data_IF_022188551205
#
_entry.id   IF_022188551205
#
_cell.length_a   1.000
_cell.length_b   1.000
_cell.length_c   1.000
_cell.angle_alpha   90.00
_cell.angle_beta   90.00
_cell.angle_gamma   90.00
#
_symmetry.space_group_name_H-M   'P 1'
#
loop_
_entity.id
_entity.type
_entity.pdbx_description
1 polymer ?
#
# COMPACT_ATOMS: atom_id res chain seq x y z
N UNK A 1 28.70 7.56 -54.13
CA UNK A 1 28.38 6.24 -55.33
C UNK A 1 27.29 5.45 -54.28
N UNK A 2 26.36 4.70 -54.77
CA UNK A 2 25.42 3.87 -54.66
C UNK A 2 25.23 3.33 -53.12
N UNK A 3 24.25 3.14 -52.75
CA UNK A 3 22.87 2.47 -52.66
C UNK A 3 23.05 0.66 -51.80
N UNK A 4 22.44 0.60 -50.95
CA UNK A 4 21.02 0.04 -50.48
C UNK A 4 21.11 -0.24 -49.11
N UNK A 5 19.93 0.12 -48.46
CA UNK A 5 18.44 0.00 -48.51
C UNK A 5 17.96 -1.88 -47.88
N UNK A 6 17.19 -1.56 -46.76
CA UNK A 6 16.41 -2.64 -46.83
C UNK A 6 16.06 -3.27 -44.85
N UNK A 7 15.66 -2.38 -44.26
CA UNK A 7 13.85 -2.80 -43.99
C UNK A 7 13.35 -4.11 -43.93
N UNK A 8 13.41 -4.96 -42.78
CA UNK A 8 12.59 -6.22 -42.53
C UNK A 8 12.16 -5.80 -41.09
N UNK A 9 10.51 -5.07 -41.58
CA UNK A 9 9.46 -5.31 -40.79
C UNK A 9 9.03 -6.74 -40.81
N UNK A 10 8.70 -7.45 -39.54
CA UNK A 10 8.08 -8.61 -39.89
C UNK A 10 7.29 -9.10 -38.52
N UNK A 11 6.47 -8.65 -38.18
CA UNK A 11 4.91 -8.76 -37.23
C UNK A 11 5.08 -10.74 -37.38
N UNK A 12 4.80 -10.97 -36.32
CA UNK A 12 4.20 -12.11 -35.97
C UNK A 12 3.62 -12.29 -34.90
N UNK A 13 2.36 -12.02 -35.66
CA UNK A 13 1.26 -12.17 -34.24
C UNK A 13 1.05 -13.84 -34.32
N UNK A 14 1.31 -14.63 -33.25
CA UNK A 14 0.70 -16.34 -33.64
C UNK A 14 -0.09 -15.81 -32.16
N UNK A 15 -1.47 -15.99 -32.65
CA UNK A 15 -2.85 -16.50 -31.96
C UNK A 15 -2.32 -17.76 -31.82
N UNK A 16 -2.30 -18.00 -30.39
CA UNK A 16 -2.23 -19.15 -30.19
C UNK A 16 -3.48 -19.49 -29.51
N UNK A 17 -4.25 -19.98 -29.83
CA UNK A 17 -6.31 -20.51 -29.26
C UNK A 17 -5.38 -22.31 -29.06
N UNK A 18 -5.34 -22.39 -27.67
CA UNK A 18 -5.71 -23.80 -27.27
C UNK A 18 -6.85 -23.57 -25.94
N UNK A 19 -7.70 -23.92 -26.05
CA UNK A 19 -8.70 -24.25 -25.19
C UNK A 19 -8.32 -25.61 -24.46
N UNK A 20 -7.97 -26.09 -23.51
CA UNK A 20 -8.79 -26.82 -22.68
C UNK A 20 -9.12 -27.44 -21.21
N UNK A 21 -10.06 -27.90 -21.01
CA UNK A 21 -11.13 -28.41 -19.47
C UNK A 21 -11.50 -27.04 -19.20
N UNK A 22 -12.95 -27.18 -19.27
CA UNK A 22 -14.07 -27.46 -18.22
C UNK A 22 -13.62 -27.75 -17.02
N UNK A 23 -13.99 -26.97 -15.56
CA UNK A 23 -14.84 -28.02 -14.25
C UNK A 23 -16.37 -27.01 -15.06
N UNK A 24 -17.24 -27.59 -15.11
CA UNK A 24 -18.42 -27.32 -14.74
C UNK A 24 -19.39 -27.51 -13.76
N UNK A 25 -19.08 -26.52 -13.00
CA UNK A 25 -20.48 -26.54 -11.61
C UNK A 25 -21.24 -25.90 -12.31
N UNK A 26 -22.79 -26.69 -12.82
CA UNK A 26 -23.93 -26.13 -13.18
C UNK A 26 -24.28 -25.68 -11.83
N UNK A 27 -24.09 -24.07 -11.38
CA UNK A 27 -24.58 -23.73 -10.50
C UNK A 27 -25.86 -22.52 -11.02
N UNK A 28 -27.24 -23.01 -11.45
CA UNK A 28 -28.10 -21.76 -12.00
C UNK A 28 -27.86 -20.91 -10.91
N UNK A 29 -27.07 -20.18 -10.63
CA UNK A 29 -27.40 -18.45 -9.51
C UNK A 29 -27.23 -17.95 -10.81
N UNK A 30 -28.49 -17.27 -10.71
CA UNK A 30 -28.81 -15.65 -11.29
C UNK A 30 -28.19 -15.21 -10.47
N UNK A 31 -26.65 -14.02 -10.73
CA UNK A 31 -26.57 -13.03 -9.51
C UNK A 31 -27.87 -12.81 -9.30
N UNK A 32 -27.60 -12.94 -8.00
CA UNK A 32 -29.04 -12.05 -6.98
C UNK A 32 -28.07 -11.01 -6.76
N UNK A 33 -28.54 -9.73 -6.74
CA UNK A 33 -27.96 -7.94 -6.29
C UNK A 33 -26.94 -8.28 -5.13
N UNK A 34 -27.72 -8.90 -3.78
CA UNK A 34 -26.88 -9.19 -2.49
C UNK A 34 -25.47 -9.51 -2.67
N UNK A 35 -24.69 -9.69 -3.73
CA UNK A 35 -23.46 -10.33 -3.58
C UNK A 35 -22.59 -9.21 -3.77
N UNK A 36 -22.53 -8.20 -4.28
CA UNK A 36 -22.28 -6.68 -4.46
C UNK A 36 -22.47 -6.21 -3.41
N UNK A 37 -23.76 -6.20 -3.15
CA UNK A 37 -24.03 -5.29 -1.83
C UNK A 37 -23.05 -5.27 -0.50
N UNK A 38 -22.84 -6.57 -0.58
CA UNK A 38 -22.04 -7.28 0.24
C UNK A 38 -20.32 -7.16 0.75
N UNK A 39 -20.03 -6.53 -0.85
CA UNK A 39 -18.57 -6.48 -1.00
C UNK A 39 -18.32 -5.19 -0.38
N UNK A 40 -18.89 -4.12 -0.98
CA UNK A 40 -19.09 -2.70 -0.16
C UNK A 40 -18.59 -2.62 0.85
N UNK A 41 -19.58 -3.56 2.16
CA UNK A 41 -19.32 -3.09 3.62
C UNK A 41 -17.92 -3.36 4.49
N UNK A 42 -17.07 -4.07 3.41
CA UNK A 42 -16.02 -4.12 4.48
C UNK A 42 -14.82 -3.69 3.71
N UNK A 43 -14.90 -2.11 2.53
CA UNK A 43 -14.12 -1.83 2.32
C UNK A 43 -13.41 -0.37 3.12
N UNK A 44 -12.56 -0.67 3.09
CA UNK A 44 -11.55 -0.03 3.99
C UNK A 44 -10.45 0.19 3.65
N UNK A 45 -10.06 1.64 3.95
CA UNK A 45 -8.25 2.38 3.43
C UNK A 45 -7.69 2.21 4.08
N UNK A 46 -6.26 1.32 3.41
CA UNK A 46 -5.21 0.89 4.51
C UNK A 46 -4.91 1.70 5.39
N UNK A 47 -4.73 1.20 6.54
CA UNK A 47 -3.60 1.61 7.17
C UNK A 47 -2.10 2.01 7.18
N UNK A 48 -1.70 3.34 6.38
CA UNK A 48 0.01 3.12 5.49
C UNK A 48 0.87 3.39 7.06
N UNK A 49 0.51 3.77 8.02
CA UNK A 49 1.12 4.27 9.48
C UNK A 49 2.15 2.85 9.54
N UNK A 50 1.53 1.61 9.06
CA UNK A 50 1.84 0.23 9.52
C UNK A 50 2.65 0.00 8.67
N UNK A 51 3.56 0.54 7.75
CA UNK A 51 4.30 0.28 6.73
C UNK A 51 5.49 0.95 6.75
N UNK A 52 5.73 1.84 7.85
CA UNK A 52 6.52 3.19 8.27
C UNK A 52 6.93 3.35 9.84
N UNK A 53 6.09 2.37 10.56
CA UNK A 53 7.28 2.46 11.88
C UNK A 53 8.74 1.71 12.25
N UNK A 54 8.99 1.06 10.60
CA UNK A 54 10.53 0.71 11.05
C UNK A 54 11.72 1.77 11.83
N UNK A 55 12.44 1.82 12.81
CA UNK A 55 13.49 2.47 13.24
C UNK A 55 14.94 2.25 13.07
N UNK A 56 15.49 2.58 12.37
CA UNK A 56 16.90 2.34 12.50
C UNK A 56 17.84 2.67 13.67
N UNK A 57 18.39 1.35 13.88
CA UNK A 57 18.86 0.99 14.94
C UNK A 57 20.65 0.93 14.73
N UNK A 58 21.49 0.52 15.19
CA UNK A 58 23.02 -0.35 15.40
C UNK A 58 23.43 1.17 14.94
N UNK A 59 24.28 0.95 13.37
CA UNK A 59 25.84 1.64 13.43
C UNK A 59 26.62 2.21 13.78
N UNK A 60 27.38 1.23 14.79
CA UNK A 60 28.69 1.38 15.76
C UNK A 60 29.57 0.74 15.49
N UNK A 61 30.53 0.89 16.37
CA UNK A 61 31.63 -0.35 16.13
C UNK A 61 31.60 -1.66 16.49
N UNK A 62 31.16 -2.14 17.33
CA UNK A 62 30.37 -3.20 17.57
C UNK A 62 29.07 -4.03 16.98
N UNK A 63 28.20 -2.63 16.61
CA UNK A 63 26.94 -3.50 16.10
C UNK A 63 26.67 -2.66 14.62
N UNK A 64 25.81 -3.68 13.75
CA UNK A 64 25.63 -3.39 12.31
C UNK A 64 24.30 -2.43 12.53
N UNK A 65 24.23 -1.87 11.05
CA UNK A 65 22.60 -1.37 11.05
C UNK A 65 21.74 -2.57 10.65
N UNK A 66 20.39 -2.33 11.36
CA UNK A 66 19.61 -2.90 11.57
C UNK A 66 18.30 -2.21 11.74
N UNK A 67 17.21 -2.83 10.95
CA UNK A 67 16.03 -2.27 11.51
C UNK A 67 15.14 -3.11 12.48
N UNK A 68 14.60 -2.02 13.52
CA UNK A 68 13.67 -2.75 14.49
C UNK A 68 12.27 -2.65 13.50
N UNK A 69 11.63 -3.18 13.39
CA UNK A 69 9.99 -3.36 12.62
C UNK A 69 9.26 -3.67 13.49
N UNK A 70 8.44 -2.51 14.55
CA UNK A 70 7.48 -3.08 15.47
C UNK A 70 6.62 -3.88 14.74
N UNK A 71 6.29 -4.92 14.77
CA UNK A 71 5.63 -5.65 14.11
C UNK A 71 4.46 -6.03 14.87
N UNK A 72 3.66 -5.27 14.96
CA UNK A 72 2.42 -5.61 15.10
C UNK A 72 1.75 -6.28 14.09
N UNK A 73 1.13 -7.77 14.71
CA UNK A 73 0.42 -7.81 13.59
C UNK A 73 -1.13 -7.71 13.40
N UNK A 74 -1.00 -6.76 12.15
CA UNK A 74 -2.30 -6.46 11.18
C UNK A 74 -2.27 -7.81 10.65
N UNK A 75 -3.56 -7.89 11.46
CA UNK A 75 -4.00 -9.51 10.98
C UNK A 75 -4.59 -8.80 9.81
N UNK A 76 -3.75 -9.51 8.93
CA UNK A 76 -4.33 -9.45 7.27
C UNK A 76 -5.69 -9.59 7.39
N UNK A 77 -7.00 -8.91 7.05
CA UNK A 77 -8.28 -8.81 7.21
C UNK A 77 -8.58 -10.28 5.76
N UNK A 78 -8.13 -11.25 5.73
CA UNK A 78 -8.09 -11.98 5.04
C UNK A 78 -9.21 -13.03 5.78
N UNK A 79 -10.31 -12.49 5.41
CA UNK A 79 -11.95 -13.16 5.00
C UNK A 79 -11.85 -14.40 5.46
N UNK A 80 -12.23 -15.76 6.01
CA UNK A 80 -12.69 -17.00 5.99
C UNK A 80 -11.11 -17.97 5.49
N UNK A 81 -10.55 -18.60 6.55
CA UNK A 81 -10.49 -19.93 6.62
C UNK A 81 -11.76 -20.20 7.38
N UNK A 82 -12.38 -21.08 6.29
CA UNK A 82 -13.40 -21.86 6.63
C UNK A 82 -12.66 -23.18 7.22
N UNK A 83 -12.46 -23.98 8.28
CA UNK A 83 -12.58 -25.03 9.08
C UNK A 83 -11.66 -24.91 9.87
N UNK A 84 -11.94 -24.79 11.25
CA UNK A 84 -11.39 -25.33 11.98
C UNK A 84 -12.34 -25.74 13.35
N UNK A 85 -13.57 -26.01 13.05
CA UNK A 85 -14.48 -26.52 14.42
C UNK A 85 -13.38 -27.91 15.15
N UNK A 86 -13.17 -27.68 16.67
CA UNK A 86 -13.23 -28.02 17.68
C UNK A 86 -12.35 -28.10 18.94
N UNK A 87 -13.71 -27.52 19.90
CA UNK A 87 -13.49 -26.88 21.26
C UNK A 87 -14.53 -26.67 22.07
N UNK A 88 -15.42 -28.21 22.66
CA UNK A 88 -16.09 -27.73 23.76
C UNK A 88 -15.74 -27.27 25.00
N UNK A 89 -16.76 -26.05 25.34
CA UNK A 89 -16.82 -25.80 27.50
C UNK A 89 -15.82 -25.18 27.75
N UNK A 90 -16.91 -23.67 28.25
CA UNK A 90 -16.08 -23.25 29.97
C UNK A 90 -14.82 -22.64 29.57
N UNK A 91 -14.83 -21.94 29.71
CA UNK A 91 -13.75 -20.90 30.17
C UNK A 91 -14.51 -19.45 30.24
N UNK A 92 -14.52 -18.36 31.48
CA UNK A 92 -14.65 -17.29 31.71
C UNK A 92 -12.65 -16.83 31.39
N UNK A 93 -13.31 -16.16 29.89
CA UNK A 93 -12.54 -14.55 29.73
C UNK A 93 -13.45 -13.61 30.02
N UNK A 94 -13.27 -12.88 30.90
CA UNK A 94 -11.95 -11.67 30.97
C UNK A 94 -12.22 -11.04 30.28
N UNK A 95 -13.48 -9.80 29.91
CA UNK A 95 -13.23 -8.51 29.36
C UNK A 95 -11.87 -7.93 29.76
N UNK A 96 -11.20 -8.03 28.61
CA UNK A 96 -9.84 -7.40 28.23
C UNK A 96 -10.84 -6.45 26.87
N UNK A 97 -11.49 -5.49 27.30
CA UNK A 97 -11.65 -4.77 26.10
C UNK A 97 -10.57 -4.30 25.60
N UNK A 98 -9.71 -4.96 24.58
CA UNK A 98 -8.85 -4.84 23.35
C UNK A 98 -9.84 -4.16 22.59
N UNK A 99 -10.41 -2.93 22.91
CA UNK A 99 -11.04 -1.44 22.04
C UNK A 99 -9.58 -1.43 21.00
N UNK A 100 -8.88 -2.39 20.49
CA UNK A 100 -8.72 -1.65 19.16
C UNK A 100 -9.19 -1.40 18.07
N UNK A 101 -9.91 -0.22 18.35
CA UNK A 101 -10.92 0.34 16.96
C UNK A 101 -9.51 0.08 15.82
N UNK A 102 -10.27 -1.13 15.19
CA UNK A 102 -9.82 -1.14 13.58
C UNK A 102 -10.63 -0.38 13.10
N UNK A 103 -10.62 0.78 13.00
CA UNK A 103 -11.87 2.26 12.84
C UNK A 103 -11.05 2.22 11.50
N UNK A 104 -10.11 1.44 11.10
CA UNK A 104 -10.57 1.62 9.12
C UNK A 104 -11.03 2.39 9.00
N UNK A 105 -10.73 3.40 7.63
CA UNK A 105 -11.93 4.27 7.48
C UNK A 105 -12.79 3.46 6.40
N UNK A 106 -13.64 2.96 6.95
CA UNK A 106 -14.81 2.40 6.00
C UNK A 106 -15.43 3.21 4.94
N UNK A 107 -14.96 3.11 3.82
CA UNK A 107 -15.56 3.86 3.28
C UNK A 107 -16.80 3.30 2.08
N UNK A 108 -16.62 1.80 2.30
CA UNK A 108 -18.13 1.10 2.31
C UNK A 108 -19.46 1.77 2.54
N UNK A 109 -19.58 2.09 3.59
CA UNK A 109 -20.76 2.62 4.15
C UNK A 109 -20.91 3.90 3.23
N UNK A 110 -20.36 5.19 2.81
CA UNK A 110 -20.72 5.98 1.79
C UNK A 110 -21.35 5.63 0.57
N UNK A 111 -20.22 4.31 -0.14
CA UNK A 111 -20.84 4.29 -1.33
C UNK A 111 -21.79 3.54 -1.19
N UNK A 112 -22.71 2.54 0.01
CA UNK A 112 -23.87 2.26 0.05
C UNK A 112 -24.71 2.95 0.04
N UNK A 113 -24.64 4.19 0.93
CA UNK A 113 -25.65 5.52 0.61
C UNK A 113 -25.56 6.41 -0.37
N UNK A 114 -25.33 5.87 -1.34
CA UNK A 114 -25.34 6.94 -2.91
C UNK A 114 -25.96 6.24 -3.74
N UNK A 115 -27.03 5.15 -3.25
CA UNK A 115 -27.91 4.86 -4.16
C UNK A 115 -27.31 4.47 -5.45
N UNK A 116 -25.60 4.25 -6.13
CA UNK A 116 -25.28 3.52 -6.77
C UNK A 116 -26.06 2.60 -7.96
N UNK A 117 -25.85 3.20 -8.99
CA UNK A 117 -26.33 2.13 -10.07
C UNK A 117 -24.79 0.79 -10.14
N UNK A 118 -25.42 -0.19 -11.28
CA UNK A 118 -24.60 -1.65 -11.36
C UNK A 118 -23.46 -0.95 -12.45
N UNK A 119 -23.39 0.05 -12.48
CA UNK A 119 -22.20 0.74 -13.53
C UNK A 119 -21.39 1.32 -12.98
N UNK A 120 -22.17 2.20 -12.36
CA UNK A 120 -20.94 3.16 -11.04
C UNK A 120 -20.61 1.90 -10.18
N UNK A 121 -21.10 1.00 -9.71
CA UNK A 121 -20.31 -0.24 -8.99
C UNK A 121 -19.32 -0.59 -9.41
N UNK A 122 -19.44 -1.16 -10.24
CA UNK A 122 -18.38 -2.02 -11.27
C UNK A 122 -17.15 -0.90 -11.23
N UNK A 123 -17.73 0.52 -11.79
CA UNK A 123 -16.13 0.95 -12.25
C UNK A 123 -15.65 1.64 -11.30
N UNK A 124 -16.27 1.64 -9.45
CA UNK A 124 -15.73 1.82 -8.60
C UNK A 124 -15.11 0.33 -8.14
N UNK A 125 -14.98 -0.29 -8.60
CA UNK A 125 -14.28 -1.99 -8.06
C UNK A 125 -13.44 -1.77 -8.59
N UNK A 126 -13.22 -1.55 -10.04
CA UNK A 126 -11.71 -1.47 -10.66
C UNK A 126 -10.91 -0.11 -10.34
N UNK A 127 -11.60 1.10 -10.20
CA UNK A 127 -10.96 1.66 -9.34
C UNK A 127 -10.20 1.74 -8.24
N UNK A 128 -10.68 0.41 -7.17
CA UNK A 128 -10.12 0.14 -6.31
C UNK A 128 -8.79 -0.84 -6.27
N UNK A 129 -9.44 -1.79 -7.58
CA UNK A 129 -8.18 -2.46 -8.10
C UNK A 129 -6.86 -1.76 -8.43
N UNK A 130 -6.94 -0.40 -9.07
CA UNK A 130 -6.21 0.75 -9.88
C UNK A 130 -5.59 1.28 -8.56
N UNK A 131 -6.11 1.82 -7.71
CA UNK A 131 -5.29 2.09 -6.05
C UNK A 131 -4.81 0.86 -5.51
N UNK A 132 -5.11 0.00 -5.25
CA UNK A 132 -4.33 -1.18 -4.29
C UNK A 132 -3.02 -1.79 -5.45
N UNK A 133 -3.03 -1.34 -6.71
CA UNK A 133 -2.21 -1.52 -7.42
C UNK A 133 -1.26 -0.46 -7.50
N UNK A 134 -1.30 0.88 -7.16
CA UNK A 134 -0.98 1.85 -7.20
C UNK A 134 -0.27 1.81 -5.61
N UNK A 135 -0.87 1.68 -4.88
CA UNK A 135 -0.13 1.90 -3.37
C UNK A 135 0.67 0.57 -3.58
N UNK A 136 0.60 -0.61 -3.42
CA UNK A 136 1.45 -1.87 -3.72
C UNK A 136 2.78 -1.28 -4.56
N UNK A 137 2.84 -0.57 -6.04
CA UNK A 137 4.10 0.15 -6.31
C UNK A 137 4.84 1.06 -5.35
N UNK A 138 4.40 2.07 -4.82
CA UNK A 138 5.03 2.83 -3.76
C UNK A 138 5.30 2.15 -2.31
N UNK A 139 4.82 0.84 -2.23
CA UNK A 139 5.54 0.06 -1.24
C UNK A 139 6.94 -0.55 -1.37
N UNK A 140 6.97 -1.28 -2.94
CA UNK A 140 7.96 -1.37 -2.91
C UNK A 140 9.05 -1.05 -3.84
N UNK A 141 8.73 0.11 -4.20
CA UNK A 141 9.73 1.68 -4.74
C UNK A 141 10.52 2.28 -3.16
N UNK A 142 9.46 2.32 -2.11
CA UNK A 142 9.86 2.46 -0.44
C UNK A 142 10.82 1.09 -0.04
N UNK A 143 10.50 -0.01 0.21
CA UNK A 143 11.05 -1.39 0.20
C UNK A 143 12.78 -1.46 -0.53
N UNK A 144 12.55 -0.91 -1.53
CA UNK A 144 13.96 -1.14 -2.17
C UNK A 144 15.02 0.29 -2.24
N UNK A 145 14.60 1.50 -2.13
CA UNK A 145 14.80 2.53 -1.34
C UNK A 145 16.17 2.69 0.12
N UNK A 146 14.77 1.80 0.56
CA UNK A 146 15.35 1.46 2.21
C UNK A 146 16.71 0.48 2.66
N UNK A 147 16.30 -0.28 1.14
CA UNK A 147 17.18 -1.28 0.95
C UNK A 147 18.45 -0.74 0.55
N UNK A 148 18.55 0.06 -0.42
CA UNK A 148 19.81 0.57 -1.22
C UNK A 148 20.50 1.30 0.14
N UNK A 149 19.74 2.20 0.69
CA UNK A 149 20.56 3.02 2.01
C UNK A 149 21.16 2.59 2.98
N UNK A 150 20.17 1.20 3.39
CA UNK A 150 20.54 0.36 4.42
C UNK A 150 22.20 -0.78 3.99
N UNK A 151 21.98 -1.02 2.80
CA UNK A 151 23.02 -1.51 2.42
C UNK A 151 24.51 -0.79 1.67
N UNK A 152 24.27 0.56 1.29
CA UNK A 152 25.62 1.52 1.35
C UNK A 152 26.10 1.82 2.51
N UNK A 153 25.07 2.26 3.74
CA UNK A 153 25.91 2.91 5.23
C UNK A 153 26.01 1.41 5.58
N UNK A 154 25.90 0.59 5.96
CA UNK A 154 26.73 -0.84 6.11
C UNK A 154 27.78 -0.96 5.42
N UNK A 155 28.30 -0.67 4.02
CA UNK A 155 29.14 -0.84 3.35
C UNK A 155 30.35 0.43 3.88
N UNK A 156 29.99 1.38 3.78
CA UNK A 156 30.62 2.93 4.89
C UNK A 156 31.18 2.67 6.11
N UNK A 157 30.20 1.68 6.80
CA UNK A 157 30.42 1.34 8.42
C UNK A 157 31.60 0.15 8.69
N UNK A 158 31.75 -0.75 7.19
CA UNK A 158 33.20 -1.47 7.16
C UNK A 158 33.97 -0.98 6.72
N UNK A 159 33.57 0.00 6.19
CA UNK A 159 35.60 0.81 5.60
C UNK A 159 35.85 1.95 6.88
N UNK A 160 34.66 2.45 7.99
CA UNK A 160 35.22 3.10 8.75
C UNK A 160 35.92 2.23 9.40
N UNK A 161 35.48 0.84 9.74
CA UNK A 161 35.79 -0.15 10.73
C UNK A 161 37.23 -0.68 10.30
N UNK A 162 37.50 -0.75 9.10
CA UNK A 162 38.92 -0.94 8.47
C UNK A 162 39.78 0.22 8.84
N UNK A 163 39.51 0.84 8.18
CA UNK A 163 40.34 2.30 8.84
C UNK A 163 40.77 2.42 9.87
N UNK A 164 39.94 1.93 11.32
CA UNK A 164 40.30 2.08 12.56
C UNK A 164 41.11 1.04 12.98
N UNK A 165 41.06 -0.33 12.57
CA UNK A 165 41.34 -1.44 13.01
C UNK A 165 43.12 -1.41 12.04
N UNK A 166 43.43 -0.47 11.04
CA UNK A 166 44.70 -0.49 10.41
C UNK A 166 45.20 0.51 10.93
N UNK A 167 44.70 1.82 11.77
CA UNK A 167 45.34 2.95 12.58
C UNK A 167 45.77 3.83 11.76
N UNK A 168 44.71 3.79 10.49
CA UNK A 168 44.87 5.22 9.40
C UNK A 168 43.85 6.38 10.30
N UNK A 169 43.02 6.00 11.42
CA UNK A 169 42.55 6.95 12.13
C UNK A 169 42.04 6.20 13.65
N UNK A 170 41.71 7.16 14.51
CA UNK A 170 42.14 7.21 16.06
C UNK A 170 40.20 6.41 16.08
N UNK A 171 40.33 5.99 17.18
CA UNK A 171 39.46 5.63 17.89
C UNK A 171 38.04 6.55 17.91
N UNK A 172 38.35 7.67 18.63
CA UNK A 172 37.66 8.78 18.29
C UNK A 172 36.87 9.38 17.19
N UNK A 173 37.92 10.08 16.35
CA UNK A 173 37.41 9.63 14.92
C UNK A 173 36.41 8.63 14.56
N UNK A 174 36.68 7.39 14.59
CA UNK A 174 35.89 6.69 13.91
C UNK A 174 34.57 6.55 14.37
N UNK A 175 34.51 6.60 16.03
CA UNK A 175 33.17 7.26 16.62
C UNK A 175 32.15 8.45 15.89
N UNK A 176 33.08 9.13 15.66
CA UNK A 176 33.28 10.16 15.01
C UNK A 176 31.62 10.23 13.84
N UNK A 177 32.56 9.12 13.12
CA UNK A 177 32.29 9.17 11.29
C UNK A 177 31.01 8.10 11.43
N UNK A 178 31.30 7.09 12.36
CA UNK A 178 30.03 6.07 12.86
C UNK A 178 28.72 6.96 13.23
N UNK A 179 28.96 7.56 14.26
CA UNK A 179 27.76 8.73 14.38
C UNK A 179 26.81 9.54 13.31
N UNK A 180 27.83 10.05 12.61
CA UNK A 180 27.23 10.77 11.54
C UNK A 180 26.92 10.26 10.41
N UNK A 181 27.62 8.64 10.22
CA UNK A 181 26.59 7.79 9.17
C UNK A 181 25.04 7.24 9.43
N UNK A 182 25.26 7.34 10.90
CA UNK A 182 23.97 6.69 11.85
C UNK A 182 23.18 7.92 12.25
N UNK A 183 23.54 9.23 12.10
CA UNK A 183 22.39 10.00 11.62
C UNK A 183 21.87 10.43 10.20
N UNK A 184 22.88 10.44 8.92
CA UNK A 184 22.74 10.90 7.98
C UNK A 184 21.56 9.42 7.33
N UNK A 185 21.89 8.22 7.85
CA UNK A 185 21.10 7.13 7.25
C UNK A 185 19.68 7.07 7.96
N UNK A 186 19.55 7.68 9.18
CA UNK A 186 18.34 7.96 9.84
C UNK A 186 17.37 8.89 8.90
N UNK A 187 18.08 9.69 8.50
CA UNK A 187 17.54 11.47 7.85
C UNK A 187 16.96 10.68 6.44
N UNK A 188 17.63 9.74 5.99
CA UNK A 188 17.44 9.30 4.61
C UNK A 188 16.44 8.30 4.65
N UNK A 189 16.32 7.64 5.81
CA UNK A 189 15.21 7.10 5.82
C UNK A 189 13.78 7.66 6.29
N UNK A 190 13.66 8.64 6.75
CA UNK A 190 12.92 9.56 7.61
C UNK A 190 12.60 10.12 6.13
N UNK A 191 13.67 10.24 5.15
CA UNK A 191 12.73 10.87 3.74
C UNK A 191 12.47 10.21 2.89
N UNK A 192 12.73 9.05 3.03
CA UNK A 192 12.11 7.75 2.21
C UNK A 192 10.53 7.49 2.46
N UNK A 193 10.02 7.50 4.04
CA UNK A 193 8.89 7.45 4.72
C UNK A 193 8.08 9.07 4.29
N UNK A 194 8.37 9.92 4.25
CA UNK A 194 7.75 11.55 4.02
C UNK A 194 7.09 10.73 2.51
N UNK A 195 8.17 10.87 1.26
CA UNK A 195 8.22 10.47 -0.10
C UNK A 195 6.92 9.21 -0.22
N UNK A 196 7.39 7.76 0.60
CA UNK A 196 6.26 7.29 0.72
C UNK A 196 4.65 7.68 0.65
N UNK A 197 4.95 8.21 1.95
CA UNK A 197 3.13 8.98 2.74
C UNK A 197 2.76 9.45 1.35
N UNK A 198 3.65 10.41 0.19
CA UNK A 198 3.19 11.60 -0.73
C UNK A 198 2.25 10.87 -1.42
N UNK A 199 3.24 9.94 -2.07
CA UNK A 199 2.82 8.97 -3.29
C UNK A 199 1.60 7.95 -3.18
N UNK A 200 1.53 7.73 -1.36
CA UNK A 200 0.42 6.65 -1.25
C UNK A 200 -0.97 7.95 -1.29
N UNK A 201 -1.11 9.05 -0.62
CA UNK A 201 -1.75 10.60 -0.56
C UNK A 201 -2.10 10.69 -2.40
N UNK A 202 -1.24 10.45 -2.99
CA UNK A 202 -1.17 10.66 -4.91
C UNK A 202 -2.75 9.62 -5.28
N UNK A 203 -1.79 8.51 -5.23
CA UNK A 203 -2.65 7.02 -4.98
C UNK A 203 -4.38 7.32 -4.60
N UNK A 204 -4.31 7.88 -3.45
CA UNK A 204 -5.29 7.83 -2.99
C UNK A 204 -6.29 9.15 -3.16
N UNK A 205 -5.73 10.12 -3.13
CA UNK A 205 -6.37 11.43 -4.62
C UNK A 205 -7.21 10.60 -5.77
N UNK A 206 -6.18 10.32 -6.36
CA UNK A 206 -7.01 10.00 -7.82
C UNK A 206 -7.73 8.97 -7.66
N UNK A 207 -8.25 7.99 -6.74
CA UNK A 207 -9.19 7.35 -6.47
C UNK A 207 -10.01 7.92 -6.12
N UNK A 208 -10.29 8.53 -5.25
CA UNK A 208 -11.48 9.47 -4.70
C UNK A 208 -11.74 10.53 -5.66
N UNK A 209 -10.48 10.78 -6.80
CA UNK A 209 -11.70 11.77 -7.97
C UNK A 209 -12.61 10.72 -9.07
N UNK A 210 -11.60 9.72 -8.87
CA UNK A 210 -11.88 8.46 -9.97
C UNK A 210 -13.53 8.13 -9.33
N UNK A 211 -13.52 8.04 -8.43
CA UNK A 211 -14.97 7.53 -7.49
C UNK A 211 -16.19 8.83 -8.09
N UNK A 212 -15.58 10.13 -7.79
CA UNK A 212 -16.14 11.40 -8.37
C UNK A 212 -16.45 11.43 -9.77
N UNK A 213 -15.93 10.81 -10.56
CA UNK A 213 -15.94 11.00 -11.92
C UNK A 213 -17.17 10.21 -12.12
N UNK A 214 -17.53 9.34 -11.71
CA UNK A 214 -18.43 8.29 -11.92
C UNK A 214 -19.75 8.38 -11.15
N UNK A 215 -19.71 9.65 -9.90
CA UNK A 215 -21.23 9.91 -9.44
C UNK A 215 -21.68 11.26 -10.24
N UNK A 216 -23.38 11.13 -10.09
CA UNK A 216 -24.30 12.21 -10.67
C UNK A 216 -24.97 12.96 -9.40
N UNK A 217 -25.11 14.12 -10.22
CA UNK A 217 -26.07 14.88 -9.15
C UNK A 217 -25.67 14.99 -7.43
N UNK A 218 -27.18 14.92 -6.77
CA UNK A 218 -26.57 15.11 -5.29
C UNK A 218 -25.61 13.96 -5.16
N UNK A 219 -25.22 12.65 -5.65
CA UNK A 219 -24.18 11.95 -5.50
C UNK A 219 -22.85 12.25 -5.25
N UNK A 220 -22.54 13.50 -5.40
CA UNK A 220 -21.11 13.95 -5.97
C UNK A 220 -21.27 14.92 -4.42
N UNK A 221 -21.83 15.68 -4.39
CA UNK A 221 -21.41 16.41 -2.96
C UNK A 221 -21.33 15.99 -1.69
N UNK A 222 -22.56 14.74 -1.70
CA UNK A 222 -22.70 14.15 -0.45
C UNK A 222 -21.53 13.40 -0.56
N UNK A 223 -21.17 12.36 -1.41
CA UNK A 223 -19.70 11.91 -1.47
C UNK A 223 -18.35 13.09 -0.76
N UNK A 224 -18.51 14.31 -1.25
CA UNK A 224 -17.25 15.38 -1.06
C UNK A 224 -17.35 15.56 0.16
N UNK A 225 -18.43 15.82 0.97
CA UNK A 225 -19.04 16.24 1.72
C UNK A 225 -18.67 15.47 3.35
N UNK A 226 -18.71 13.88 2.77
CA UNK A 226 -18.27 12.69 3.19
C UNK A 226 -16.46 12.64 3.60
N UNK A 227 -15.83 12.88 2.68
CA UNK A 227 -14.48 13.03 2.09
C UNK A 227 -13.90 13.93 3.24
N UNK A 228 -14.17 15.47 3.31
CA UNK A 228 -14.19 16.94 3.79
C UNK A 228 -14.30 16.69 5.57
N UNK A 229 -15.20 16.02 5.65
CA UNK A 229 -15.84 15.23 7.33
C UNK A 229 -15.24 14.01 7.65
N UNK A 230 -14.42 13.56 7.27
CA UNK A 230 -13.89 12.03 7.62
C UNK A 230 -12.33 12.41 8.02
N UNK A 231 -12.02 12.64 8.94
CA UNK A 231 -10.42 12.85 9.68
C UNK A 231 -9.88 11.36 9.43
N UNK A 232 -10.34 10.39 8.72
CA UNK A 232 -9.56 8.84 8.42
C UNK A 232 -8.91 9.02 7.07
N UNK A 233 -9.46 10.32 6.39
CA UNK A 233 -8.83 10.73 5.22
C UNK A 233 -7.96 12.03 4.85
N UNK A 234 -6.78 11.74 5.75
CA UNK A 234 -5.60 13.14 5.90
C UNK A 234 -5.20 13.22 4.61
N UNK A 235 -5.40 13.69 3.53
CA UNK A 235 -5.24 14.02 2.16
C UNK A 235 -5.33 15.07 1.74
N UNK A 236 -4.00 15.88 1.03
CA UNK A 236 -3.95 17.36 0.43
C UNK A 236 -4.95 16.49 -0.87
N UNK A 237 -6.02 16.28 -1.26
CA UNK A 237 -6.79 16.13 -2.12
C UNK A 237 -7.87 17.41 -2.69
N UNK A 238 -7.96 18.14 -3.71
CA UNK A 238 -9.07 18.72 -4.13
C UNK A 238 -10.02 18.07 -5.36
N UNK A 239 -10.98 17.51 -4.77
CA UNK A 239 -12.03 16.58 -4.90
C UNK A 239 -12.82 17.72 -5.97
N UNK A 240 -13.36 18.78 -6.08
CA UNK A 240 -13.81 19.92 -6.42
C UNK A 240 -13.50 20.00 -8.00
N UNK A 241 -12.22 20.27 -8.44
CA UNK A 241 -11.59 19.88 -9.46
C UNK A 241 -12.06 19.00 -10.66
N UNK A 242 -12.04 17.69 -10.36
CA UNK A 242 -12.51 17.10 -10.83
C UNK A 242 -14.43 16.55 -11.19
N UNK A 243 -14.88 17.62 -10.50
CA UNK A 243 -16.51 16.99 -10.60
C UNK A 243 -16.90 17.71 -11.91
N UNK A 244 -17.77 16.80 -12.75
CA UNK A 244 -18.50 17.30 -14.32
C UNK A 244 -19.44 18.62 -14.10
N UNK A 245 -19.14 19.45 -14.58
CA UNK A 245 -19.77 20.56 -14.53
C UNK A 245 -21.37 20.70 -14.86
N UNK A 246 -21.91 20.75 -14.02
CA UNK A 246 -23.52 20.75 -14.06
C UNK A 246 -24.16 21.76 -15.48
#
# INVERSE_FOLDING_TARGET
MKKLALYFILSFSIISLLAIYSCSNEGNEIPTNNSVDNEFSDMVFPNFNDIIWDEVSGGTIDEEFSIISFNYNTTETNSKNPGTQCGDNNGHHGDGDDDHENNGCAYGTILHQLDLSKDQMHQIFDFKKEFHHCVNEARRNYQHEKGLVLKDAQQQRKDIIHQWKNGDITRDEANELLHNLAADTKQQIEDLKAAFKAAVGDCLCTFLKNIVSVLEGEQIETFITWVENNPCIDIECNLREGAPAD
#
